data_IF_782652743204
#
_entry.id   IF_782652743204
#
_cell.length_a   1.000
_cell.length_b   1.000
_cell.length_c   1.000
_cell.angle_alpha   90.00
_cell.angle_beta   90.00
_cell.angle_gamma   90.00
#
_symmetry.space_group_name_H-M   'P 1'
#
loop_
_entity.id
_entity.type
_entity.pdbx_description
1 polymer ?
#
# COMPACT_ATOMS: atom_id res chain seq x y z
N UNK A 1 16.94 7.43 -17.55
CA UNK A 1 15.61 7.51 -19.02
C UNK A 1 14.83 8.57 -17.79
N UNK A 2 14.15 9.68 -18.66
CA UNK A 2 13.25 10.67 -17.69
C UNK A 2 12.01 10.62 -18.17
N UNK A 3 11.76 9.89 -17.06
CA UNK A 3 9.83 9.83 -17.71
C UNK A 3 9.14 11.25 -17.76
N UNK A 4 9.11 11.32 -19.00
CA UNK A 4 8.27 13.11 -18.96
C UNK A 4 6.61 13.18 -18.40
N UNK A 5 6.94 13.66 -17.38
CA UNK A 5 5.90 13.55 -16.16
C UNK A 5 4.32 14.20 -17.32
N UNK A 6 4.91 15.37 -17.97
CA UNK A 6 3.76 16.54 -19.02
C UNK A 6 3.34 15.93 -19.83
N UNK A 7 3.50 14.57 -20.23
CA UNK A 7 2.88 13.86 -21.24
C UNK A 7 2.04 12.81 -20.50
N UNK A 8 1.72 12.81 -19.48
CA UNK A 8 1.35 11.11 -18.78
C UNK A 8 -0.51 11.31 -18.79
N UNK A 9 -0.56 12.56 -18.70
CA UNK A 9 -2.13 12.53 -18.77
C UNK A 9 -2.75 12.65 -20.24
N UNK A 10 -1.95 13.27 -21.34
CA UNK A 10 -2.07 12.75 -22.43
C UNK A 10 -2.17 11.42 -23.27
N UNK A 11 -0.92 10.66 -22.44
CA UNK A 11 -0.68 9.16 -22.83
C UNK A 11 -2.24 8.13 -22.30
N UNK A 12 -2.49 8.62 -21.08
CA UNK A 12 -3.77 8.05 -19.81
C UNK A 12 -5.24 8.48 -21.00
N UNK A 13 -5.00 9.77 -21.41
CA UNK A 13 -6.38 10.16 -22.01
C UNK A 13 -7.28 11.01 -20.73
N UNK A 14 -6.53 11.68 -20.30
CA UNK A 14 -7.32 12.08 -18.34
C UNK A 14 -7.48 13.59 -18.87
N UNK A 15 -8.78 13.89 -19.23
CA UNK A 15 -9.10 15.57 -19.17
C UNK A 15 -8.82 15.93 -17.68
N UNK A 16 -7.35 16.38 -17.02
CA UNK A 16 -7.21 17.56 -15.96
C UNK A 16 -5.96 17.11 -15.71
N UNK A 17 -5.57 17.45 -14.09
CA UNK A 17 -4.23 17.32 -14.02
C UNK A 17 -4.36 16.46 -12.77
N UNK A 18 -3.55 15.18 -12.78
CA UNK A 18 -3.39 14.45 -11.74
C UNK A 18 -2.61 14.56 -10.81
N UNK A 19 -1.36 15.70 -10.82
CA UNK A 19 -0.75 16.11 -9.85
C UNK A 19 0.34 15.34 -9.82
N UNK A 20 1.55 16.21 -10.16
CA UNK A 20 3.31 15.44 -10.39
C UNK A 20 3.59 14.61 -9.19
N UNK A 21 3.35 15.17 -7.85
CA UNK A 21 3.75 13.94 -6.61
C UNK A 21 2.78 12.38 -6.35
N UNK A 22 1.23 12.69 -7.30
CA UNK A 22 0.47 11.44 -7.07
C UNK A 22 1.21 11.27 -8.11
N UNK A 23 1.65 10.93 -9.45
CA UNK A 23 2.03 10.82 -10.24
C UNK A 23 3.48 9.67 -10.02
N UNK A 24 4.80 10.53 -9.23
CA UNK A 24 5.58 10.16 -9.05
C UNK A 24 4.97 8.55 -7.70
N UNK A 25 4.51 9.07 -6.53
CA UNK A 25 3.85 7.96 -5.99
C UNK A 25 3.04 7.22 -6.59
N UNK A 26 2.65 7.22 -7.42
CA UNK A 26 2.22 5.90 -8.27
C UNK A 26 3.26 5.48 -9.03
N UNK A 27 4.06 5.67 -9.61
CA UNK A 27 5.46 5.11 -10.17
C UNK A 27 6.14 4.56 -9.46
N UNK A 28 6.75 4.85 -8.23
CA UNK A 28 7.28 4.47 -7.12
C UNK A 28 6.68 3.20 -6.93
N UNK A 29 5.57 3.32 -6.33
CA UNK A 29 4.94 2.44 -5.80
C UNK A 29 4.53 1.11 -6.92
N UNK A 30 4.16 1.54 -8.00
CA UNK A 30 3.81 0.01 -9.13
C UNK A 30 5.60 -0.28 -9.12
N UNK A 31 6.72 -0.11 -9.26
CA UNK A 31 7.95 -0.54 -9.37
C UNK A 31 7.93 -1.17 -8.14
N UNK A 32 8.09 -0.59 -6.80
CA UNK A 32 8.94 -0.91 -5.63
C UNK A 32 8.06 -2.53 -5.46
N UNK A 33 6.45 -2.20 -5.43
CA UNK A 33 5.75 -3.27 -5.18
C UNK A 33 5.74 -4.32 -6.34
N UNK A 34 5.81 -4.07 -7.53
CA UNK A 34 6.04 -5.57 -8.34
C UNK A 34 7.22 -5.97 -7.86
N UNK A 35 8.52 -5.28 -7.91
CA UNK A 35 9.96 -6.32 -7.50
C UNK A 35 9.68 -6.72 -6.02
N UNK A 36 9.02 -6.09 -5.35
CA UNK A 36 9.05 -6.48 -3.80
C UNK A 36 8.07 -7.83 -4.08
N UNK A 37 6.96 -7.99 -5.18
CA UNK A 37 5.86 -9.26 -4.76
C UNK A 37 6.91 -10.57 -5.53
N UNK A 38 7.89 -10.03 -6.42
CA UNK A 38 8.44 -11.13 -6.64
C UNK A 38 9.53 -12.05 -5.70
N UNK A 39 9.78 -10.37 -5.45
CA UNK A 39 11.08 -11.05 -3.75
C UNK A 39 10.82 -12.06 -2.45
N UNK A 40 9.76 -11.05 -2.28
CA UNK A 40 8.75 -11.63 -0.73
C UNK A 40 7.30 -12.24 -0.86
N UNK A 41 7.21 -12.03 -1.82
CA UNK A 41 5.51 -12.43 -2.13
C UNK A 41 5.50 -13.68 -3.22
N UNK A 42 6.74 -14.49 -3.62
CA UNK A 42 6.71 -15.56 -4.55
C UNK A 42 5.97 -15.45 -6.27
N UNK A 43 6.19 -14.10 -6.18
CA UNK A 43 5.40 -13.49 -7.73
C UNK A 43 3.99 -13.19 -7.72
N UNK A 44 3.22 -13.61 -6.58
CA UNK A 44 1.66 -13.84 -6.25
C UNK A 44 1.47 -13.27 -4.68
N UNK A 45 1.32 -11.82 -4.80
CA UNK A 45 0.69 -11.21 -3.51
C UNK A 45 -1.00 -11.84 -3.29
N UNK A 46 -0.97 -12.66 -2.35
CA UNK A 46 -1.94 -12.77 -1.63
C UNK A 46 -2.79 -12.12 0.00
N UNK A 47 -3.69 -11.86 0.29
CA UNK A 47 -4.19 -10.69 1.18
C UNK A 47 -3.39 -11.99 2.55
N UNK A 48 -4.46 -13.60 1.79
CA UNK A 48 -4.24 -14.52 2.74
C UNK A 48 -3.20 -14.87 3.37
N UNK A 49 -1.82 -14.59 2.73
CA UNK A 49 -0.82 -15.01 3.11
C UNK A 49 -0.07 -13.37 3.54
N UNK A 50 -0.55 -12.62 3.81
CA UNK A 50 0.03 -11.54 4.14
C UNK A 50 0.50 -11.69 5.88
N UNK A 51 0.27 -12.50 6.84
CA UNK A 51 1.13 -12.69 8.18
C UNK A 51 2.29 -13.15 7.71
N UNK A 52 2.46 -14.30 6.43
CA UNK A 52 3.72 -15.04 6.53
C UNK A 52 5.27 -13.70 6.19
N UNK A 53 4.39 -12.91 4.74
CA UNK A 53 4.76 -11.61 4.35
C UNK A 53 5.42 -10.67 5.38
N UNK A 54 4.57 -10.65 6.55
CA UNK A 54 4.74 -9.78 8.05
C UNK A 54 6.11 -10.60 8.67
N UNK A 55 5.90 -11.36 8.62
CA UNK A 55 7.27 -12.25 9.40
C UNK A 55 8.32 -12.04 9.10
N UNK A 56 8.47 -12.55 8.01
CA UNK A 56 9.67 -12.15 6.54
C UNK A 56 10.00 -10.91 7.09
N UNK A 57 9.12 -9.53 7.50
CA UNK A 57 9.72 -7.73 7.06
C UNK A 57 10.61 -7.88 8.58
N UNK A 58 9.87 -8.61 9.43
CA UNK A 58 9.73 -8.05 10.97
C UNK A 58 10.99 -9.42 11.55
N UNK A 59 11.06 -10.66 11.30
CA UNK A 59 11.77 -11.85 12.02
C UNK A 59 13.11 -11.90 11.28
N UNK A 60 12.84 -12.13 10.15
CA UNK A 60 14.05 -12.22 9.45
C UNK A 60 14.83 -11.31 8.89
N UNK A 61 14.24 -9.40 8.52
CA UNK A 61 14.66 -8.50 8.15
C UNK A 61 14.82 -7.28 9.26
N UNK A 62 14.77 -7.57 10.34
CA UNK A 62 14.17 -6.60 11.38
C UNK A 62 13.59 -5.50 10.76
N UNK A 63 12.75 -5.52 10.44
CA UNK A 63 11.50 -3.92 9.44
C UNK A 63 10.83 -3.69 10.66
N UNK A 64 10.85 -2.34 10.48
CA UNK A 64 9.92 -1.70 11.83
C UNK A 64 8.61 -1.28 10.72
N UNK A 65 7.62 -1.16 11.09
CA UNK A 65 5.95 -1.12 10.17
C UNK A 65 5.42 0.18 10.70
N UNK A 66 5.77 0.33 12.32
CA UNK A 66 4.97 1.14 13.52
C UNK A 66 4.70 2.44 12.43
N UNK A 67 5.15 3.09 11.88
CA UNK A 67 5.12 4.55 11.24
C UNK A 67 3.88 4.36 10.38
N UNK A 68 3.99 3.09 9.31
CA UNK A 68 2.97 2.98 8.60
C UNK A 68 2.01 2.29 9.03
N UNK A 69 1.74 1.71 10.19
CA UNK A 69 1.00 1.11 11.02
C UNK A 69 -0.14 2.47 11.80
N UNK A 70 0.63 3.05 12.35
CA UNK A 70 0.01 4.83 12.79
C UNK A 70 -0.71 5.56 12.22
N UNK A 71 -0.35 5.87 10.34
CA UNK A 71 -0.70 6.62 9.81
C UNK A 71 -1.95 5.74 9.16
N UNK A 72 -1.90 4.45 8.90
CA UNK A 72 -3.18 3.84 8.44
C UNK A 72 -4.40 3.89 9.59
N UNK A 73 -4.02 3.72 10.55
CA UNK A 73 -4.45 4.01 11.88
C UNK A 73 -5.51 4.88 11.83
N UNK A 74 -4.56 6.13 11.92
CA UNK A 74 -5.06 7.55 11.91
C UNK A 74 -6.14 7.42 10.65
N UNK A 75 -5.76 7.26 9.39
CA UNK A 75 -6.40 7.31 8.41
C UNK A 75 -8.19 6.62 8.34
N UNK A 76 -7.80 5.10 8.53
CA UNK A 76 -9.02 4.36 8.55
C UNK A 76 -9.73 4.17 9.85
N UNK A 77 -9.15 4.58 11.05
CA UNK A 77 -9.95 4.11 12.21
C UNK A 77 -10.63 5.88 12.64
N UNK A 78 -9.24 6.58 13.05
CA UNK A 78 -9.35 7.95 14.01
C UNK A 78 -9.92 9.03 12.99
N UNK A 79 -9.64 9.38 11.50
CA UNK A 79 -10.34 10.46 10.89
C UNK A 79 -11.59 10.50 11.07
N UNK A 80 -11.99 11.83 10.48
CA UNK A 80 -13.88 11.81 10.59
C UNK A 80 -14.30 11.21 8.92
N UNK A 81 -13.44 10.67 7.92
CA UNK A 81 -14.38 9.90 6.99
C UNK A 81 -13.73 8.52 7.12
N UNK A 82 -13.37 7.83 7.92
CA UNK A 82 -12.33 6.86 8.44
C UNK A 82 -13.26 5.60 8.06
N UNK A 83 -14.47 5.72 7.95
CA UNK A 83 -15.83 4.47 7.57
C UNK A 83 -15.37 4.53 6.48
N UNK A 84 -15.69 5.21 5.45
CA UNK A 84 -15.64 5.25 3.82
C UNK A 84 -14.64 5.57 3.22
N UNK A 85 -13.33 5.52 3.93
CA UNK A 85 -12.05 5.23 3.22
C UNK A 85 -11.95 3.72 3.44
N UNK A 86 -12.26 3.09 4.96
CA UNK A 86 -11.94 1.78 4.79
C UNK A 86 -13.23 0.96 3.81
N UNK A 87 -14.33 1.37 3.96
CA UNK A 87 -15.37 0.96 2.75
C UNK A 87 -14.95 0.88 1.17
N UNK A 88 -13.84 2.20 0.97
CA UNK A 88 -13.76 2.05 -0.46
C UNK A 88 -12.25 1.66 -0.66
N UNK A 89 -11.48 0.89 0.34
CA UNK A 89 -10.79 0.43 0.42
C UNK A 89 -10.96 -1.20 0.41
N UNK A 90 -11.84 -1.55 0.88
CA UNK A 90 -11.99 -2.98 1.18
C UNK A 90 -13.90 -3.21 0.77
N UNK A 91 -14.22 -3.48 -0.28
CA UNK A 91 -15.81 -3.67 -0.48
C UNK A 91 -16.14 -4.60 0.31
N UNK A 92 -15.46 -6.24 0.48
CA UNK A 92 -15.53 -7.21 0.87
C UNK A 92 -15.80 -6.82 2.45
N UNK A 93 -17.17 -7.46 2.76
CA UNK A 93 -16.96 -7.41 4.68
C UNK A 93 -16.25 -7.93 5.32
N UNK A 94 -15.72 -9.24 5.16
CA UNK A 94 -14.77 -10.15 5.69
C UNK A 94 -13.08 -9.46 5.55
N UNK A 95 -12.61 -9.03 4.54
CA UNK A 95 -11.61 -8.02 4.41
C UNK A 95 -11.39 -7.06 4.95
N UNK A 96 -12.92 -6.09 5.28
CA UNK A 96 -12.77 -4.56 5.86
C UNK A 96 -12.86 -4.72 7.51
N UNK A 97 -13.46 -5.92 7.90
CA UNK A 97 -13.69 -6.02 9.51
C UNK A 97 -12.22 -6.65 9.84
N UNK A 98 -11.66 -7.60 9.00
CA UNK A 98 -10.14 -7.95 9.37
C UNK A 98 -9.38 -6.78 9.26
N UNK A 99 -9.15 -5.67 8.65
CA UNK A 99 -8.45 -4.91 8.86
C UNK A 99 -8.93 -3.30 9.85
N UNK A 100 -9.80 -3.61 9.92
CA UNK A 100 -10.61 -2.74 11.21
C UNK A 100 -9.79 -3.36 12.67
N UNK A 101 -10.14 -4.87 12.80
CA UNK A 101 -9.61 -5.33 14.04
C UNK A 101 -8.08 -5.08 14.02
N UNK A 102 -7.25 -5.49 13.12
CA UNK A 102 -5.67 -5.60 13.29
C UNK A 102 -5.26 -4.05 13.54
N UNK A 103 -6.06 -2.64 13.11
CA UNK A 103 -5.48 -1.50 13.15
C UNK A 103 -6.24 -0.81 14.95
N UNK A 104 -7.02 -1.30 14.82
CA UNK A 104 -7.97 -0.82 16.33
C UNK A 104 -7.42 -1.92 17.46
N UNK A 105 -6.55 -2.84 17.26
CA UNK A 105 -6.08 -3.55 18.42
C UNK A 105 -4.66 -2.84 19.35
N UNK A 106 -5.05 -2.30 20.62
CA UNK A 106 -4.63 -2.11 21.63
C UNK A 106 -3.32 -1.71 21.49
N UNK A 107 -2.30 -3.28 21.46
CA UNK A 107 -0.95 -3.42 21.54
C UNK A 107 -1.14 -4.52 20.88
N UNK A 108 -0.88 -4.36 19.40
CA UNK A 108 -0.32 -4.79 18.43
C UNK A 108 1.60 -5.58 18.04
N UNK A 109 1.46 -6.65 17.88
CA UNK A 109 3.21 -7.20 17.95
C UNK A 109 3.43 -6.34 16.61
N UNK A 110 4.55 -7.00 16.84
CA UNK A 110 5.58 -5.63 15.50
C UNK A 110 5.35 -6.42 14.41
N UNK A 111 5.12 -8.43 14.35
CA UNK A 111 4.80 -8.63 12.74
C UNK A 111 2.66 -8.42 13.09
N UNK A 112 2.04 -8.13 13.98
CA UNK A 112 0.39 -7.90 13.80
C UNK A 112 0.45 -6.40 13.10
N UNK A 113 1.36 -5.21 13.39
CA UNK A 113 1.65 -3.90 12.74
C UNK A 113 1.85 -4.27 11.28
N UNK A 114 3.11 -5.00 11.09
CA UNK A 114 3.75 -5.38 9.66
C UNK A 114 2.18 -6.36 8.61
N UNK A 115 1.52 -7.01 9.50
CA UNK A 115 0.66 -8.06 8.83
C UNK A 115 -0.81 -6.41 8.10
N UNK A 116 -0.85 -6.09 9.03
CA UNK A 116 -2.06 -4.88 9.16
C UNK A 116 -1.77 -4.23 7.74
N UNK A 117 -0.47 -3.64 7.94
CA UNK A 117 -0.17 -2.64 6.32
C UNK A 117 0.32 -3.39 5.04
N UNK A 118 0.72 -4.53 5.20
CA UNK A 118 1.12 -5.50 3.92
C UNK A 118 -0.81 -6.02 3.32
N UNK A 119 -1.65 -6.07 4.78
CA UNK A 119 -2.66 -6.34 4.06
C UNK A 119 -3.55 -5.18 3.18
N UNK A 120 -3.50 -3.77 3.69
CA UNK A 120 -3.19 -2.81 2.82
C UNK A 120 -2.38 -2.41 1.42
N UNK A 121 -1.42 -2.92 1.66
CA UNK A 121 -0.56 -2.42 0.76
C UNK A 121 -1.25 -3.51 -0.29
N UNK A 122 -1.57 -4.32 -0.47
CA UNK A 122 -2.06 -5.22 -1.20
C UNK A 122 -3.57 -4.89 -1.93
N UNK A 123 -4.38 -4.85 -0.97
CA UNK A 123 -5.37 -3.83 -1.45
C UNK A 123 -5.22 -2.56 -2.19
N UNK A 124 -4.46 -1.81 -1.99
CA UNK A 124 -3.86 -0.61 -2.65
C UNK A 124 -3.66 -1.18 -4.12
N UNK A 125 -2.82 -1.61 -4.11
CA UNK A 125 -2.31 -2.89 -5.57
C UNK A 125 -3.60 -3.09 -6.40
N UNK A 126 -4.22 -3.94 -5.30
CA UNK A 126 -5.82 -4.40 -6.37
C UNK A 126 -6.66 -3.28 -6.98
N UNK A 127 -6.72 -1.91 -5.80
CA UNK A 127 -7.61 -1.27 -6.26
C UNK A 127 -6.75 -0.05 -7.40
N UNK A 128 -6.08 0.12 -7.43
CA UNK A 128 -5.30 0.54 -8.73
C UNK A 128 -5.46 0.03 -9.67
N UNK A 129 -5.10 -0.95 -9.99
CA UNK A 129 -5.71 -1.60 -11.35
C UNK A 129 -7.10 -2.50 -11.52
N UNK A 130 -8.07 -1.60 -10.84
CA UNK A 130 -9.18 -1.67 -10.90
C UNK A 130 -10.05 -1.10 -11.36
N UNK A 131 -10.06 -0.94 -12.42
CA UNK A 131 -10.80 0.19 -14.32
C UNK A 131 -11.57 0.96 -13.38
N UNK A 132 -12.38 0.58 -12.93
CA UNK A 132 -13.70 1.54 -12.66
C UNK A 132 -13.69 2.95 -12.38
N UNK A 133 -12.96 3.26 -11.19
CA UNK A 133 -12.80 4.54 -10.24
C UNK A 133 -11.41 5.49 -10.58
N UNK A 134 -10.76 4.54 -11.81
CA UNK A 134 -9.16 4.96 -11.82
C UNK A 134 -8.98 6.39 -11.15
N UNK A 135 -9.36 7.77 -11.69
CA UNK A 135 -9.20 8.56 -11.68
C UNK A 135 -9.43 8.84 -10.58
N UNK A 136 -10.81 8.93 -9.89
CA UNK A 136 -11.32 9.14 -8.95
C UNK A 136 -10.40 8.92 -8.00
N UNK A 137 -9.66 7.35 -7.82
CA UNK A 137 -9.21 6.27 -6.90
C UNK A 137 -7.49 6.96 -6.68
N UNK A 138 -6.89 8.19 -7.48
CA UNK A 138 -5.91 8.43 -7.00
C UNK A 138 -5.99 9.81 -6.44
N UNK A 139 -6.94 10.07 -5.82
CA UNK A 139 -7.21 11.49 -5.14
C UNK A 139 -6.85 11.10 -3.77
N UNK A 140 -6.26 11.33 -3.10
CA UNK A 140 -5.50 11.19 -1.53
C UNK A 140 -4.63 9.67 -1.31
N UNK A 141 -4.18 9.30 -2.73
CA UNK A 141 -3.41 7.97 -2.19
C UNK A 141 -2.32 8.24 -2.39
N UNK A 142 -1.63 9.56 -2.65
CA UNK A 142 0.13 9.96 -2.51
C UNK A 142 0.36 9.50 -1.54
N UNK A 143 -0.50 9.71 -0.13
CA UNK A 143 0.51 8.80 1.03
C UNK A 143 0.07 7.59 1.10
N UNK A 144 -1.15 7.12 0.84
CA UNK A 144 -1.31 5.71 1.18
C UNK A 144 0.18 4.92 0.07
N UNK A 145 0.34 5.27 -0.87
CA UNK A 145 1.39 4.91 -1.94
C UNK A 145 3.06 5.43 -0.99
N UNK A 146 3.01 6.43 -0.91
CA UNK A 146 4.13 6.81 -0.48
C UNK A 146 4.65 5.85 0.57
N UNK A 147 3.63 5.45 1.83
CA UNK A 147 3.82 4.97 3.47
C UNK A 147 4.08 3.44 2.78
N UNK A 148 3.39 2.69 1.58
CA UNK A 148 3.70 1.35 1.38
C UNK A 148 5.07 1.20 0.73
N UNK A 149 5.63 2.13 -0.36
CA UNK A 149 6.73 2.14 -0.59
C UNK A 149 7.72 2.20 0.20
N UNK A 150 8.31 3.17 1.11
CA UNK A 150 8.92 2.99 2.05
C UNK A 150 9.21 1.96 2.72
N UNK A 151 7.97 1.03 2.84
CA UNK A 151 7.94 -0.19 3.86
C UNK A 151 9.01 -1.31 2.63
N UNK A 152 8.34 -1.36 1.44
CA UNK A 152 9.12 -2.62 0.70
C UNK A 152 10.40 -1.98 -0.18
N UNK A 153 10.30 -0.35 0.02
CA UNK A 153 11.86 -0.14 -0.82
C UNK A 153 12.65 -0.39 0.22
N UNK A 154 12.51 -0.37 1.47
CA UNK A 154 13.39 -0.84 2.57
C UNK A 154 14.00 -2.59 2.89
N UNK A 155 13.06 -3.14 2.43
CA UNK A 155 12.96 -4.53 2.52
C UNK A 155 13.80 -4.65 0.99
N UNK A 156 13.47 -4.55 0.16
CA UNK A 156 14.31 -4.58 -1.01
C UNK A 156 15.67 -4.08 -1.15
N UNK A 157 16.20 -2.73 -0.26
CA UNK A 157 17.49 -2.23 0.37
C UNK A 157 18.15 -3.32 0.88
N UNK A 158 17.50 -3.92 1.53
CA UNK A 158 18.30 -4.88 2.57
C UNK A 158 18.34 -6.83 1.86
N UNK A 159 17.69 -6.47 0.85
CA UNK A 159 17.20 -8.18 0.18
C UNK A 159 18.01 -7.80 -0.91
N UNK A 160 19.27 -6.69 -1.11
CA UNK A 160 19.90 -7.06 -2.79
C UNK A 160 20.70 -7.85 -2.61
N UNK A 161 20.12 -8.56 -4.00
CA UNK A 161 21.21 -9.60 -4.46
C UNK A 161 22.43 -8.90 -4.97
N UNK A 162 23.59 -9.99 -4.50
CA UNK A 162 24.69 -9.34 -4.34
C UNK A 162 25.20 -9.74 -5.56
#
# INVERSE_FOLDING_TARGET
MYINIEHIPELLGINGDIGEKVLQALFEFTLVFSLAEQRLMDGYAKGANSEKYASILVDDNDINAEQQFEYFKERYISAGDATNRLESLCPHAREKTEIYNALNKQEPSRVEMANAVMKIAIRLRHNLFHGRKWEYMLREQEDNLNMVTKLLSQYLRLTREQ
#
